data_IF_059214556053
#
_entry.id   IF_059214556053
#
_cell.length_a   1.000
_cell.length_b   1.000
_cell.length_c   1.000
_cell.angle_alpha   90.00
_cell.angle_beta   90.00
_cell.angle_gamma   90.00
#
_symmetry.space_group_name_H-M   'P 1'
#
loop_
_entity.id
_entity.type
_entity.pdbx_description
1 polymer ?
#
# COMPACT_ATOMS: atom_id res chain seq x y z
N UNK A 1 -26.65 34.48 51.04
CA UNK A 1 -27.10 33.38 51.62
C UNK A 1 -26.82 32.55 50.11
N UNK A 2 -25.74 31.95 50.46
CA UNK A 2 -24.59 30.91 49.88
C UNK A 2 -25.31 30.07 48.56
N UNK A 3 -24.76 30.49 47.53
CA UNK A 3 -24.54 29.39 46.57
C UNK A 3 -23.59 28.83 46.07
N UNK A 4 -22.71 27.55 46.51
CA UNK A 4 -21.22 27.14 45.80
C UNK A 4 -21.19 26.96 44.35
N UNK A 5 -20.38 26.96 43.92
CA UNK A 5 -19.73 26.57 42.80
C UNK A 5 -19.86 25.23 42.71
N UNK A 6 -19.60 24.74 41.38
CA UNK A 6 -19.46 23.04 41.11
C UNK A 6 -18.18 23.71 39.95
N UNK A 7 -17.17 23.52 40.51
CA UNK A 7 -15.71 23.18 39.46
C UNK A 7 -15.86 22.20 38.92
N UNK A 8 -16.43 21.56 37.77
CA UNK A 8 -16.03 20.37 36.80
C UNK A 8 -14.83 20.58 36.14
N UNK A 9 -13.70 19.72 36.73
CA UNK A 9 -11.98 19.82 35.94
C UNK A 9 -12.67 18.95 35.04
N UNK A 10 -12.28 19.70 33.50
CA UNK A 10 -12.40 18.92 32.39
C UNK A 10 -10.85 18.46 32.59
N UNK A 11 -10.58 17.34 32.58
CA UNK A 11 -9.14 15.90 32.25
C UNK A 11 -9.06 16.18 30.85
N UNK A 12 -7.58 16.82 30.58
CA UNK A 12 -6.97 16.91 29.14
C UNK A 12 -6.67 15.45 28.45
N UNK A 13 -7.11 15.82 27.27
CA UNK A 13 -7.64 14.51 26.43
C UNK A 13 -6.09 14.11 26.15
N UNK A 14 -5.99 12.35 26.25
CA UNK A 14 -4.82 11.69 25.81
C UNK A 14 -4.65 12.29 24.67
N UNK A 15 -3.55 12.43 23.86
CA UNK A 15 -3.26 12.41 22.70
C UNK A 15 -2.90 11.21 22.45
N UNK A 16 -3.24 10.41 21.20
CA UNK A 16 -2.72 9.29 20.75
C UNK A 16 -0.98 9.36 20.53
N UNK A 17 -0.07 8.51 21.86
CA UNK A 17 0.79 8.43 21.69
C UNK A 17 1.70 8.05 20.52
N UNK A 18 2.46 9.07 19.77
CA UNK A 18 3.18 8.39 18.91
C UNK A 18 3.84 7.02 19.05
N UNK A 19 4.09 6.08 17.94
CA UNK A 19 5.02 5.22 19.00
C UNK A 19 6.27 5.59 18.67
N UNK A 20 7.30 5.48 19.26
CA UNK A 20 8.05 5.59 19.68
C UNK A 20 9.14 4.70 18.37
N UNK A 21 9.94 5.35 17.81
CA UNK A 21 11.24 4.62 16.70
C UNK A 21 12.48 4.12 17.46
N UNK A 22 12.33 3.02 17.90
CA UNK A 22 13.15 2.03 18.09
C UNK A 22 13.08 1.43 19.41
N UNK A 23 12.25 0.34 19.49
CA UNK A 23 12.70 -0.45 20.21
C UNK A 23 12.28 -1.86 19.15
N UNK A 24 13.52 -2.15 18.98
CA UNK A 24 13.29 -3.74 18.60
C UNK A 24 13.13 -4.52 19.20
N UNK A 25 11.56 -5.10 19.24
CA UNK A 25 11.18 -6.32 20.40
C UNK A 25 11.49 -7.78 19.79
N UNK A 26 11.64 -8.35 20.94
CA UNK A 26 12.02 -10.07 20.51
C UNK A 26 10.70 -10.00 19.74
N UNK A 27 10.80 -9.74 18.49
CA UNK A 27 9.79 -10.19 17.26
C UNK A 27 10.16 -10.59 16.28
N UNK A 28 9.29 -11.96 15.53
CA UNK A 28 9.65 -11.99 14.40
C UNK A 28 9.63 -11.34 13.65
N UNK A 29 10.25 -10.74 12.13
CA UNK A 29 9.76 -10.33 10.97
C UNK A 29 9.17 -11.12 9.93
N UNK A 30 7.75 -10.36 9.23
CA UNK A 30 6.95 -10.96 8.46
C UNK A 30 7.44 -10.24 7.09
N UNK A 31 7.95 -10.99 6.09
CA UNK A 31 7.83 -10.51 4.41
C UNK A 31 6.30 -10.55 4.22
N UNK A 32 6.13 -9.38 3.62
CA UNK A 32 4.45 -10.14 3.08
C UNK A 32 4.55 -9.33 1.62
N UNK A 33 3.89 -10.14 0.75
CA UNK A 33 3.68 -9.59 -0.39
C UNK A 33 2.40 -8.88 -0.94
N UNK A 34 2.30 -7.64 -1.41
CA UNK A 34 1.36 -7.38 -1.97
C UNK A 34 1.11 -7.36 -3.08
N UNK A 35 0.03 -6.66 -3.66
CA UNK A 35 -0.40 -6.53 -5.23
C UNK A 35 1.03 -5.80 -6.03
N UNK A 36 1.14 -6.35 -7.12
CA UNK A 36 2.11 -5.40 -8.17
C UNK A 36 3.38 -5.98 -7.95
N UNK A 37 3.35 -7.23 -6.76
CA UNK A 37 4.67 -8.01 -6.53
C UNK A 37 5.41 -7.08 -5.69
N UNK A 38 4.90 -6.09 -4.86
CA UNK A 38 5.93 -5.34 -4.03
C UNK A 38 5.74 -5.74 -3.35
N UNK A 39 7.48 -5.92 -1.85
CA UNK A 39 7.00 -6.81 -0.91
C UNK A 39 7.44 -5.85 0.25
N UNK A 40 7.22 -6.44 1.64
CA UNK A 40 7.54 -5.31 2.52
C UNK A 40 8.00 -6.37 3.86
N UNK A 41 8.74 -5.54 4.61
CA UNK A 41 8.77 -5.83 5.94
C UNK A 41 7.98 -5.40 7.21
N UNK A 42 7.61 -6.33 8.04
CA UNK A 42 6.73 -6.13 9.31
C UNK A 42 7.23 -6.83 10.40
N UNK A 43 7.22 -5.81 11.30
CA UNK A 43 7.10 -6.19 12.77
C UNK A 43 5.54 -7.36 12.99
N UNK A 44 6.16 -8.67 13.51
CA UNK A 44 4.96 -9.43 14.33
C UNK A 44 5.03 -9.08 15.79
N UNK A 45 4.47 -8.97 16.37
CA UNK A 45 4.27 -8.82 17.90
C UNK A 45 4.08 -10.29 18.82
N UNK A 46 4.55 -11.36 18.29
CA UNK A 46 4.23 -12.33 18.31
C UNK A 46 2.69 -13.04 18.29
N UNK A 47 2.55 -13.08 17.87
CA UNK A 47 1.24 -13.00 17.24
C UNK A 47 1.27 -14.54 16.17
N UNK A 48 0.12 -15.52 16.11
CA UNK A 48 0.20 -16.42 15.52
C UNK A 48 -0.28 -16.76 14.23
N UNK A 49 0.62 -16.68 13.28
CA UNK A 49 0.53 -16.83 11.44
C UNK A 49 1.44 -17.64 10.67
N UNK A 50 0.34 -17.90 9.47
CA UNK A 50 1.33 -19.23 8.66
C UNK A 50 1.83 -18.64 7.87
N UNK A 51 3.11 -18.87 6.79
CA UNK A 51 3.49 -18.65 5.60
C UNK A 51 2.21 -18.98 4.59
N UNK A 52 1.94 -18.13 3.74
CA UNK A 52 0.95 -18.27 2.57
C UNK A 52 -0.81 -17.67 3.13
N UNK A 53 -0.41 -17.38 4.30
CA UNK A 53 -1.86 -16.47 5.07
C UNK A 53 -1.64 -15.14 4.76
N UNK A 54 -3.17 -14.86 4.06
CA UNK A 54 -3.34 -13.34 3.74
C UNK A 54 -3.47 -12.16 5.06
N UNK A 55 -2.78 -11.42 5.32
CA UNK A 55 -2.74 -10.49 6.42
C UNK A 55 -2.86 -8.99 6.43
N UNK A 56 -3.37 -8.39 7.17
CA UNK A 56 -3.50 -7.10 7.20
C UNK A 56 -2.28 -6.70 8.20
N UNK A 57 -1.66 -5.34 7.50
CA UNK A 57 -0.28 -5.00 8.03
C UNK A 57 -0.95 -2.79 8.16
N UNK A 58 -0.18 -3.07 9.14
CA UNK A 58 -0.34 -1.32 9.35
C UNK A 58 1.07 -0.64 8.69
N UNK A 59 1.05 0.55 7.62
CA UNK A 59 1.80 1.18 7.04
C UNK A 59 1.79 2.34 7.77
N UNK A 60 2.90 3.18 7.90
CA UNK A 60 3.13 4.68 8.24
C UNK A 60 1.79 5.31 8.40
N UNK A 61 0.72 5.39 7.03
CA UNK A 61 -0.34 6.15 6.87
C UNK A 61 -1.36 4.77 6.07
N UNK A 62 -2.29 4.32 7.35
CA UNK A 62 -2.95 3.46 6.47
C UNK A 62 -3.13 1.84 6.52
N UNK A 63 -3.81 1.00 6.50
CA UNK A 63 -3.55 -0.25 6.45
C UNK A 63 -3.47 -0.96 4.80
N UNK A 64 -2.83 -2.24 4.78
CA UNK A 64 -2.84 -3.16 3.77
C UNK A 64 -3.10 -4.48 3.71
N UNK A 65 -3.56 -4.62 2.78
CA UNK A 65 -4.04 -6.28 2.78
C UNK A 65 -2.50 -7.05 1.76
N UNK A 66 -1.88 -7.79 2.08
CA UNK A 66 -1.00 -8.89 1.54
C UNK A 66 -0.86 -10.07 2.13
N UNK A 67 -0.25 -11.28 1.44
CA UNK A 67 0.21 -12.36 1.75
C UNK A 67 1.54 -12.47 2.94
N UNK A 68 1.70 -13.13 3.49
CA UNK A 68 2.78 -14.05 4.05
C UNK A 68 3.70 -14.61 3.52
N UNK A 69 5.26 -14.03 2.66
CA UNK A 69 5.80 -15.10 1.97
C UNK A 69 6.96 -15.81 3.23
N UNK A 70 7.54 -14.89 3.68
CA UNK A 70 8.36 -15.69 4.77
C UNK A 70 9.03 -15.05 5.99
N UNK A 71 9.11 -15.79 7.04
CA UNK A 71 9.20 -15.47 8.02
C UNK A 71 10.97 -15.31 8.76
N UNK A 72 10.88 -14.36 9.61
CA UNK A 72 12.32 -14.22 9.92
C UNK A 72 12.68 -13.80 11.49
N UNK A 73 13.40 -14.45 12.35
CA UNK A 73 13.52 -14.71 13.68
C UNK A 73 14.36 -13.80 13.93
N UNK A 74 14.81 -12.91 15.11
CA UNK A 74 15.58 -11.95 15.74
C UNK A 74 16.78 -12.59 15.78
N UNK A 75 17.81 -12.34 15.05
CA UNK A 75 18.90 -12.56 14.86
C UNK A 75 19.43 -13.42 13.27
N UNK A 76 18.26 -13.66 13.02
CA UNK A 76 18.50 -14.03 11.37
C UNK A 76 18.81 -13.05 10.59
N UNK A 77 19.55 -12.85 9.60
CA UNK A 77 19.99 -11.94 8.27
C UNK A 77 18.46 -11.77 7.93
N UNK A 78 17.90 -10.58 7.61
CA UNK A 78 16.78 -9.90 7.26
C UNK A 78 17.21 -8.62 6.34
N UNK A 79 16.00 -9.20 4.76
CA UNK A 79 16.26 -8.26 3.38
C UNK A 79 16.19 -6.54 4.01
N UNK A 80 15.85 -5.87 5.14
CA UNK A 80 16.23 -4.82 5.51
C UNK A 80 15.23 -4.76 6.99
N UNK A 81 15.14 -3.29 6.89
CA UNK A 81 14.44 -2.33 8.27
C UNK A 81 12.81 -3.00 8.09
N UNK A 82 12.13 -2.99 9.12
CA UNK A 82 10.42 -2.91 9.09
C UNK A 82 9.81 -1.51 8.61
N UNK A 83 8.77 -1.72 7.71
CA UNK A 83 8.18 -0.59 7.10
C UNK A 83 6.32 -0.43 8.03
N UNK A 84 6.67 -0.83 8.82
CA UNK A 84 5.00 -1.32 9.41
C UNK A 84 5.24 -2.16 10.35
N UNK A 85 3.83 -2.77 10.92
CA UNK A 85 3.60 -3.89 12.14
C UNK A 85 2.21 -4.44 11.18
N UNK A 86 2.72 -6.19 11.85
CA UNK A 86 1.78 -6.70 11.60
C UNK A 86 0.09 -6.60 12.41
N UNK A 87 -0.85 -6.50 11.87
CA UNK A 87 -1.91 -6.17 12.72
C UNK A 87 -2.72 -6.89 13.30
N UNK A 88 -3.26 -8.29 12.04
CA UNK A 88 -3.82 -9.91 12.31
C UNK A 88 -3.83 -10.25 10.97
N UNK A 89 -4.30 -11.68 11.29
CA UNK A 89 -4.94 -12.41 9.84
C UNK A 89 -6.13 -11.50 9.30
N UNK A 90 -6.21 -11.29 8.25
CA UNK A 90 -7.53 -10.95 6.80
C UNK A 90 -8.62 -11.97 7.02
N UNK A 91 -9.62 -11.38 7.72
CA UNK A 91 -11.09 -12.35 7.43
C UNK A 91 -12.48 -12.02 6.39
N UNK A 92 -12.99 -12.29 6.41
CA UNK A 92 -14.10 -12.14 5.06
C UNK A 92 -14.52 -10.86 4.99
N UNK A 93 -14.53 -9.89 5.16
CA UNK A 93 -14.61 -8.52 5.61
C UNK A 93 -13.64 -7.77 4.55
N UNK A 94 -11.89 -8.01 5.01
CA UNK A 94 -11.43 -7.28 4.60
C UNK A 94 -10.97 -7.74 3.31
N UNK A 95 -11.75 -9.20 2.99
CA UNK A 95 -11.34 -9.59 1.24
C UNK A 95 -12.91 -8.72 0.50
N UNK A 96 -14.12 -9.08 1.06
CA UNK A 96 -15.07 -7.96 0.19
C UNK A 96 -14.18 -6.77 0.42
N UNK A 97 -13.53 -5.75 1.27
CA UNK A 97 -13.52 -4.80 0.71
C UNK A 97 -12.20 -4.42 0.04
N UNK A 98 -11.38 -5.79 -0.14
CA UNK A 98 -10.45 -5.73 -0.86
C UNK A 98 -10.83 -5.69 -2.78
N UNK A 99 -11.72 -6.67 -2.90
CA UNK A 99 -12.93 -7.19 -3.83
C UNK A 99 -13.30 -5.75 -4.07
N UNK A 100 -13.71 -4.99 -3.45
CA UNK A 100 -14.69 -3.52 -3.79
C UNK A 100 -13.72 -2.14 -4.12
N UNK A 101 -12.72 -2.64 -3.48
CA UNK A 101 -11.16 -1.90 -4.43
C UNK A 101 -10.85 -1.92 -5.74
N UNK A 102 -10.81 -3.13 -6.10
CA UNK A 102 -10.51 -3.40 -7.40
C UNK A 102 -11.65 -3.14 -8.47
N UNK A 103 -13.00 -2.40 -8.23
CA UNK A 103 -14.28 -1.36 -9.15
C UNK A 103 -13.36 -0.46 -9.10
N UNK A 104 -13.24 0.22 -7.09
CA UNK A 104 -12.99 1.71 -7.00
C UNK A 104 -11.27 2.35 -7.67
N UNK A 105 -10.76 1.03 -8.26
CA UNK A 105 -9.57 0.93 -8.61
C UNK A 105 -9.85 1.43 -10.38
N UNK A 106 -10.92 0.52 -10.62
CA UNK A 106 -11.28 1.02 -12.22
C UNK A 106 -11.07 2.22 -12.47
N UNK A 107 -12.61 2.55 -11.24
CA UNK A 107 -13.25 3.75 -11.77
C UNK A 107 -11.91 5.19 -11.67
N UNK A 108 -10.89 5.07 -10.63
CA UNK A 108 -9.65 6.04 -10.49
C UNK A 108 -9.12 5.78 -12.06
N UNK A 109 -8.47 4.83 -12.54
CA UNK A 109 -8.05 4.57 -13.38
C UNK A 109 -8.81 5.21 -14.79
N UNK A 110 -10.04 5.15 -14.96
CA UNK A 110 -10.87 5.56 -15.85
C UNK A 110 -10.37 7.27 -16.10
N UNK A 111 -10.96 8.00 -14.71
CA UNK A 111 -10.94 9.13 -14.75
C UNK A 111 -9.36 9.56 -14.96
N UNK A 112 -8.65 9.41 -14.32
CA UNK A 112 -7.12 8.98 -14.29
C UNK A 112 -7.01 9.15 -16.16
N UNK A 113 -6.94 8.29 -16.78
CA UNK A 113 -6.91 8.32 -18.25
C UNK A 113 -8.02 9.85 -19.06
N UNK A 114 -8.97 9.66 -18.55
CA UNK A 114 -9.48 11.21 -19.17
C UNK A 114 -9.06 12.48 -18.49
N UNK A 115 -8.06 12.67 -17.69
CA UNK A 115 -7.53 13.98 -17.43
C UNK A 115 -5.95 14.11 -17.67
N UNK A 116 -5.37 12.60 -18.55
CA UNK A 116 -4.33 12.80 -19.17
C UNK A 116 -4.57 13.15 -20.26
N UNK A 117 -5.66 12.45 -21.02
CA UNK A 117 -6.17 13.29 -22.44
C UNK A 117 -6.55 14.50 -22.54
N UNK A 118 -7.04 14.85 -21.57
CA UNK A 118 -7.60 16.28 -21.80
C UNK A 118 -6.51 17.23 -21.78
N UNK A 119 -5.26 16.82 -20.93
CA UNK A 119 -4.05 17.97 -20.58
C UNK A 119 -3.07 17.36 -21.12
N UNK A 120 -2.98 16.59 -22.30
CA UNK A 120 -2.12 15.91 -23.19
C UNK A 120 -0.73 15.74 -22.47
N UNK A 121 -1.12 15.07 -21.46
CA UNK A 121 0.44 14.14 -21.31
C UNK A 121 0.85 13.62 -21.82
N UNK A 122 2.25 13.56 -22.02
CA UNK A 122 2.49 11.99 -23.09
C UNK A 122 3.22 11.07 -21.70
N UNK A 123 2.38 10.31 -21.26
CA UNK A 123 2.50 9.12 -20.28
C UNK A 123 1.28 8.42 -20.35
N UNK A 124 1.73 6.88 -20.45
CA UNK A 124 1.10 5.53 -20.62
C UNK A 124 0.73 5.12 -19.27
N UNK A 125 -0.42 5.12 -18.94
CA UNK A 125 -1.20 4.41 -17.53
C UNK A 125 -1.11 2.85 -17.82
N UNK A 126 -0.49 2.26 -16.52
CA UNK A 126 -0.48 0.81 -16.71
C UNK A 126 -1.12 0.35 -15.30
N UNK A 127 -1.12 0.89 -14.89
CA UNK A 127 -2.46 0.04 -13.80
C UNK A 127 -2.20 1.24 -12.07
N UNK A 128 -3.35 0.73 -11.26
CA UNK A 128 -3.74 1.45 -9.79
C UNK A 128 -3.48 0.68 -9.01
N UNK A 129 -3.23 0.71 -7.64
CA UNK A 129 -3.54 0.28 -6.48
C UNK A 129 -3.75 1.23 -5.31
N UNK A 130 -4.53 0.43 -4.52
CA UNK A 130 -5.72 1.75 -3.44
C UNK A 130 -4.82 0.67 -2.22
N UNK A 131 -4.72 1.22 -1.22
CA UNK A 131 -4.76 0.72 0.03
C UNK A 131 -5.89 0.22 0.66
N UNK A 132 -6.00 -1.03 1.67
CA UNK A 132 -7.02 -1.21 1.51
C UNK A 132 -8.53 -0.52 2.40
N UNK A 133 -7.52 0.33 3.36
CA UNK A 133 -8.59 1.97 3.80
C UNK A 133 -8.88 2.93 2.43
N UNK A 134 -8.49 2.57 1.54
CA UNK A 134 -8.10 3.84 0.52
C UNK A 134 -7.56 5.18 0.95
N UNK A 135 -6.99 5.51 2.17
CA UNK A 135 -6.06 6.16 2.01
C UNK A 135 -4.95 7.00 1.38
N UNK A 136 -4.48 5.50 0.38
CA UNK A 136 -3.47 6.12 -0.45
C UNK A 136 -3.81 5.70 -1.86
N UNK A 137 -3.63 6.08 -2.72
CA UNK A 137 -3.73 5.73 -4.15
C UNK A 137 -2.67 5.55 -5.08
N UNK A 138 -1.79 4.27 -5.33
CA UNK A 138 -0.99 4.37 -6.53
C UNK A 138 -0.95 4.61 -7.46
N UNK A 139 -0.64 5.38 -8.35
CA UNK A 139 -1.22 5.18 -10.11
C UNK A 139 0.45 4.83 -10.24
N UNK A 140 0.36 3.50 -11.42
CA UNK A 140 1.85 3.30 -12.43
C UNK A 140 1.54 3.94 -13.65
N UNK A 141 2.85 4.19 -13.84
CA UNK A 141 2.77 5.11 -15.49
C UNK A 141 4.24 4.89 -15.94
N UNK A 142 4.44 4.69 -17.40
CA UNK A 142 5.47 5.05 -18.06
C UNK A 142 5.43 5.94 -18.87
N UNK A 143 6.78 7.04 -19.01
CA UNK A 143 6.96 8.32 -19.77
C UNK A 143 8.42 7.79 -20.37
N UNK A 144 8.58 8.23 -21.32
CA UNK A 144 9.66 8.75 -22.26
C UNK A 144 10.69 9.43 -21.92
N UNK A 145 9.91 10.87 -21.78
CA UNK A 145 10.46 12.00 -20.69
C UNK A 145 9.80 12.37 -19.54
N UNK A 146 10.50 13.29 -18.45
CA UNK A 146 9.86 13.81 -17.19
C UNK A 146 8.26 14.76 -17.87
N UNK A 147 7.64 14.65 -17.76
CA UNK A 147 6.18 14.96 -17.49
C UNK A 147 5.79 15.19 -15.99
N UNK A 148 5.68 16.73 -16.25
CA UNK A 148 4.93 17.49 -14.71
C UNK A 148 3.22 16.93 -14.94
N UNK A 149 3.38 16.20 -14.16
CA UNK A 149 1.86 15.17 -13.18
C UNK A 149 1.50 16.37 -11.92
N UNK A 150 1.88 17.45 -11.62
CA UNK A 150 1.23 18.37 -10.40
C UNK A 150 -0.66 18.49 -10.68
N UNK A 151 -0.31 18.90 -11.56
CA UNK A 151 -2.45 19.30 -12.01
C UNK A 151 -3.04 17.96 -11.73
N UNK A 152 -2.35 16.59 -12.34
CA UNK A 152 -3.47 15.59 -12.33
C UNK A 152 -3.18 14.91 -11.33
N UNK A 153 -1.99 15.00 -10.15
CA UNK A 153 -2.27 14.73 -8.86
C UNK A 153 -3.33 15.39 -7.85
N UNK A 154 -3.49 16.95 -7.90
CA UNK A 154 -4.39 17.84 -7.47
C UNK A 154 -5.93 17.39 -7.91
N UNK A 155 -6.08 16.98 -9.05
CA UNK A 155 -7.36 16.71 -9.15
C UNK A 155 -7.83 15.54 -8.85
N UNK A 156 -7.15 14.29 -9.13
CA UNK A 156 -6.73 13.26 -8.10
C UNK A 156 -7.11 12.96 -6.97
N UNK A 157 -6.66 13.75 -6.22
CA UNK A 157 -6.73 13.94 -4.87
C UNK A 157 -7.75 14.61 -4.15
N UNK A 158 -8.45 15.71 -5.03
CA UNK A 158 -9.70 16.43 -4.68
C UNK A 158 -10.82 15.47 -4.99
N UNK A 159 -11.14 14.77 -6.36
CA UNK A 159 -11.78 13.98 -6.44
C UNK A 159 -11.93 12.30 -5.36
N UNK A 160 -10.70 11.88 -5.09
CA UNK A 160 -11.00 10.78 -4.58
C UNK A 160 -10.77 11.04 -2.90
N UNK A 161 -10.33 12.07 -2.52
CA UNK A 161 -9.85 12.71 -0.88
C UNK A 161 -8.85 11.69 -0.15
N UNK A 162 -7.35 11.20 -1.51
CA UNK A 162 -6.69 10.09 -1.22
C UNK A 162 -5.31 10.99 -1.08
N UNK A 163 -4.46 10.23 -0.90
CA UNK A 163 -3.34 10.25 -0.92
C UNK A 163 -2.75 9.88 -2.49
N UNK A 164 -2.35 10.45 -3.79
CA UNK A 164 -1.89 10.30 -4.88
C UNK A 164 -0.40 10.00 -4.51
N UNK A 165 -0.49 8.55 -5.07
CA UNK A 165 1.78 8.87 -5.49
C UNK A 165 1.28 8.33 -6.84
N UNK A 166 2.41 8.81 -7.59
CA UNK A 166 2.37 8.88 -8.89
C UNK A 166 3.63 7.65 -9.40
N UNK A 167 3.79 6.66 -10.10
CA UNK A 167 4.85 5.87 -9.70
C UNK A 167 5.60 5.46 -11.68
N UNK A 168 6.40 6.15 -11.64
CA UNK A 168 6.90 5.68 -13.36
C UNK A 168 7.57 4.46 -12.70
N UNK A 169 7.25 3.55 -14.16
CA UNK A 169 7.92 2.32 -14.20
C UNK A 169 8.58 2.10 -15.11
N UNK A 170 9.90 1.31 -15.47
CA UNK A 170 10.38 1.02 -16.33
C UNK A 170 9.36 -0.31 -17.56
N UNK A 171 9.24 0.11 -18.96
CA UNK A 171 8.51 -0.76 -19.86
C UNK A 171 8.75 -1.96 -19.36
N UNK A 172 10.33 -2.88 -18.66
CA UNK A 172 10.28 -4.16 -18.25
C UNK A 172 9.22 -4.62 -17.09
N UNK A 173 9.59 -3.38 -16.25
CA UNK A 173 8.30 -3.53 -14.81
C UNK A 173 6.71 -3.71 -15.10
N UNK A 174 6.55 -2.37 -16.42
CA UNK A 174 5.38 -2.46 -17.11
C UNK A 174 5.13 -4.35 -17.75
N UNK A 175 6.19 -4.69 -18.82
CA UNK A 175 5.77 -5.62 -18.91
C UNK A 175 5.45 -7.34 -17.99
N UNK A 176 5.83 -6.73 -16.73
CA UNK A 176 6.26 -7.40 -15.39
C UNK A 176 4.61 -7.88 -14.59
N UNK A 177 4.42 -6.94 -15.03
CA UNK A 177 2.33 -6.13 -14.38
C UNK A 177 1.60 -6.99 -15.26
N UNK A 178 1.53 -6.93 -16.75
CA UNK A 178 0.57 -7.18 -17.21
C UNK A 178 0.67 -8.77 -17.87
N UNK A 179 1.82 -9.13 -17.08
CA UNK A 179 2.09 -10.43 -17.72
C UNK A 179 2.23 -10.93 -19.08
N UNK A 180 2.63 -12.21 -19.34
CA UNK A 180 1.77 -12.67 -20.97
C UNK A 180 3.18 -13.80 -20.75
N UNK A 181 2.92 -13.82 -22.40
CA UNK A 181 3.81 -15.30 -23.16
C UNK A 181 4.93 -14.67 -24.19
N UNK A 182 6.24 -14.79 -23.89
CA UNK A 182 7.07 -14.63 -25.08
C UNK A 182 6.90 -15.45 -25.99
N UNK A 183 8.11 -14.86 -26.77
CA UNK A 183 8.11 -15.35 -28.53
C UNK A 183 8.86 -16.98 -28.22
N UNK A 184 9.18 -17.38 -27.61
CA UNK A 184 9.45 -19.00 -26.75
C UNK A 184 7.96 -19.53 -26.11
N UNK A 185 6.84 -19.05 -26.50
CA UNK A 185 5.96 -20.06 -25.94
C UNK A 185 5.92 -19.88 -24.69
N UNK A 186 6.67 -19.77 -23.46
CA UNK A 186 6.81 -19.40 -22.55
C UNK A 186 6.39 -18.13 -22.00
N UNK A 187 6.02 -18.54 -20.25
CA UNK A 187 5.57 -17.21 -19.60
C UNK A 187 6.84 -16.11 -19.42
N UNK A 188 6.95 -14.85 -19.66
CA UNK A 188 7.92 -13.89 -19.48
C UNK A 188 9.06 -13.69 -18.36
N UNK A 189 10.42 -13.79 -19.00
CA UNK A 189 11.28 -13.89 -17.50
C UNK A 189 11.20 -13.25 -16.70
N UNK A 190 11.12 -11.92 -16.91
CA UNK A 190 10.62 -10.91 -15.86
C UNK A 190 9.59 -11.11 -15.22
N UNK A 191 8.32 -11.90 -15.22
CA UNK A 191 7.33 -12.53 -15.01
C UNK A 191 7.54 -13.36 -14.04
N UNK A 192 8.61 -14.32 -13.90
CA UNK A 192 8.58 -15.78 -13.65
C UNK A 192 10.11 -15.66 -12.40
N UNK A 193 11.50 -15.50 -13.47
CA UNK A 193 12.95 -15.92 -12.01
C UNK A 193 13.49 -14.44 -12.14
N UNK A 194 13.38 -13.62 -13.53
CA UNK A 194 14.18 -12.68 -13.26
C UNK A 194 13.91 -11.13 -12.14
N UNK A 195 14.41 -11.05 -11.40
CA UNK A 195 14.13 -9.66 -10.76
C UNK A 195 14.50 -8.66 -10.87
#
# INVERSE_FOLDING_TARGET
MNAEAFEGAREPGRDPEACPAGAVAQGELLEVAFRARRLGLFSNPGLPVDAGSLVVVSLERGEDLGRVVAKYRTGEPSPGEPMGSFLRVADASDLERAAANTEFEARVMAFCRERVKNRRLDMKLTGCESQLDRRKIRVYFTAEQRTDFRALVRDLAAEFRARIEMRQIGVRDEARHRDGVGICGLRLCCASFLR
#
